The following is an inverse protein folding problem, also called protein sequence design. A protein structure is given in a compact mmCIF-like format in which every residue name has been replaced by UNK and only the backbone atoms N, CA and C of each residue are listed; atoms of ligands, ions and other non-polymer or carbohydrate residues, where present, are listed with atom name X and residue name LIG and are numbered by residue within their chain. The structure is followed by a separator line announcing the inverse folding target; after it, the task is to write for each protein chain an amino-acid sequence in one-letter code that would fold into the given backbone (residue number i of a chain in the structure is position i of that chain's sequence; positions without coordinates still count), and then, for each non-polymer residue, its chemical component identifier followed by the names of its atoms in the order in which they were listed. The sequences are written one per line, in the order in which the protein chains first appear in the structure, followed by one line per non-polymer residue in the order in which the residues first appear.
data_IF_621922604811
#
_entry.id   IF_621922604811
#
_cell.length_a   1.000
_cell.length_b   1.000
_cell.length_c   1.000
_cell.angle_alpha   90.00
_cell.angle_beta   90.00
_cell.angle_gamma   90.00
#
_symmetry.space_group_name_H-M   'P 1'
#
loop_
_entity.id
_entity.type
_entity.pdbx_description
1 polymer ?
#
# COMPACT_ATOMS: atom_id res chain seq x y z
N UNK A 1 -19.61 -1.91 2.39
CA UNK A 1 -18.03 -2.63 2.78
C UNK A 1 -17.22 -1.28 3.39
N UNK A 2 -16.81 -1.75 4.54
CA UNK A 2 -15.77 0.03 5.29
C UNK A 2 -14.70 -0.10 4.49
N UNK A 3 -14.49 1.11 4.84
CA UNK A 3 -12.88 2.09 4.63
C UNK A 3 -11.87 0.74 5.17
N UNK A 4 -12.07 0.60 6.28
CA UNK A 4 -11.00 -0.54 6.83
C UNK A 4 -10.56 -1.53 5.82
N UNK A 5 -12.12 -2.35 5.94
CA UNK A 5 -11.72 -3.48 5.05
C UNK A 5 -11.11 -2.99 3.52
N UNK A 6 -11.70 -2.67 2.72
CA UNK A 6 -10.70 -1.66 1.65
C UNK A 6 -9.45 -1.73 1.30
N UNK A 7 -8.78 -1.31 2.67
CA UNK A 7 -7.57 -1.06 2.91
C UNK A 7 -6.41 -2.55 3.52
N UNK A 8 -7.46 -2.95 4.40
CA UNK A 8 -7.21 -4.40 4.19
C UNK A 8 -6.94 -5.30 2.73
N UNK A 9 -7.69 -5.20 2.15
CA UNK A 9 -7.86 -5.87 0.78
C UNK A 9 -6.33 -5.30 -0.07
N UNK A 10 -6.02 -3.96 -0.14
CA UNK A 10 -5.39 -3.37 -0.77
C UNK A 10 -3.89 -3.56 -0.50
N UNK A 11 -3.64 -3.84 1.52
CA UNK A 11 -2.57 -4.10 1.67
C UNK A 11 -2.22 -6.04 1.01
N UNK A 12 -3.60 -6.45 1.34
CA UNK A 12 -3.47 -7.65 0.97
C UNK A 12 -2.81 -8.18 -0.64
N UNK A 13 -3.49 -7.13 -1.63
CA UNK A 13 -2.93 -7.20 -2.43
C UNK A 13 -1.53 -6.64 -3.31
N UNK A 14 -1.46 -5.83 -2.66
CA UNK A 14 0.30 -5.26 -2.68
C UNK A 14 1.26 -6.48 -1.96
N UNK A 15 0.98 -7.31 -1.01
CA UNK A 15 1.52 -8.16 -0.55
C UNK A 15 1.99 -9.45 -1.50
N UNK A 16 0.09 -9.82 -2.16
CA UNK A 16 0.54 -10.82 -3.13
C UNK A 16 1.05 -10.31 -4.62
N UNK A 17 0.72 -8.94 -4.88
CA UNK A 17 1.66 -8.20 -5.99
C UNK A 17 3.58 -8.65 -5.82
N UNK A 18 3.78 -8.47 -4.62
CA UNK A 18 5.12 -8.44 -4.43
C UNK A 18 5.69 -9.79 -4.07
N UNK A 19 4.89 -10.68 -4.19
CA UNK A 19 5.19 -12.50 -3.84
C UNK A 19 4.84 -12.97 -2.42
N UNK A 20 4.86 -12.06 -1.66
CA UNK A 20 4.67 -12.27 -0.45
C UNK A 20 3.28 -12.98 0.15
N UNK A 21 4.01 -14.29 0.59
CA UNK A 21 2.71 -15.49 0.72
C UNK A 21 2.05 -15.42 1.91
N UNK A 22 1.91 -14.07 2.77
CA UNK A 22 1.66 -14.00 4.07
C UNK A 22 -0.02 -12.54 3.87
N UNK A 23 -0.96 -13.02 4.47
CA UNK A 23 -1.98 -12.07 4.28
C UNK A 23 -1.93 -11.28 5.66
N UNK A 24 -2.32 -9.86 5.27
CA UNK A 24 -2.71 -9.02 6.38
C UNK A 24 -3.58 -9.09 7.85
N UNK A 25 -3.15 -9.48 8.77
CA UNK A 25 -4.42 -10.22 9.80
C UNK A 25 -4.42 -8.57 10.83
N UNK A 26 -3.73 -7.69 11.14
CA UNK A 26 -3.99 -6.99 11.72
C UNK A 26 -5.16 -5.79 11.73
N UNK A 27 -4.99 -4.88 12.69
CA UNK A 27 -6.55 -3.50 12.61
C UNK A 27 -5.80 -2.71 11.52
N UNK A 28 -6.43 -2.23 11.08
CA UNK A 28 -6.52 -0.96 10.03
C UNK A 28 -7.04 0.21 10.96
N UNK A 29 -5.65 0.80 11.84
CA UNK A 29 -5.68 2.58 12.10
C UNK A 29 -5.04 3.36 11.16
N UNK A 30 -5.26 5.03 11.84
CA UNK A 30 -4.29 5.77 11.19
C UNK A 30 -3.11 5.60 11.20
N UNK A 31 -2.19 4.81 11.38
CA UNK A 31 -0.90 4.31 12.04
C UNK A 31 -0.53 3.67 10.36
N UNK A 32 -1.59 2.58 10.43
CA UNK A 32 -1.23 1.75 9.22
C UNK A 32 -1.69 2.36 8.07
N UNK A 33 -2.43 3.61 7.90
CA UNK A 33 -2.78 4.10 6.78
C UNK A 33 -1.87 5.10 6.19
N UNK A 34 -1.17 6.04 7.72
CA UNK A 34 0.17 6.34 7.23
C UNK A 34 1.58 5.76 6.99
N UNK A 35 1.91 4.46 7.06
CA UNK A 35 2.61 3.65 6.94
C UNK A 35 2.32 2.92 5.06
N UNK A 36 1.54 2.83 4.91
CA UNK A 36 0.87 2.65 3.83
C UNK A 36 1.14 3.44 2.37
N UNK A 37 0.18 5.23 2.93
CA UNK A 37 0.81 6.01 2.30
C UNK A 37 1.96 6.42 1.72
N UNK A 38 3.13 5.74 3.26
CA UNK A 38 4.74 5.84 2.75
C UNK A 38 5.33 4.71 2.14
N UNK A 39 4.57 4.02 1.80
CA UNK A 39 4.81 2.69 0.86
C UNK A 39 4.86 3.23 -0.56
N UNK A 40 3.60 3.78 -0.67
CA UNK A 40 3.30 4.03 -2.08
C UNK A 40 4.07 5.22 -2.80
N UNK A 41 4.30 6.16 -2.13
CA UNK A 41 5.31 7.09 -2.22
C UNK A 41 6.59 6.63 -2.57
N UNK A 42 6.86 6.19 -1.81
CA UNK A 42 8.32 5.15 -1.98
C UNK A 42 8.42 4.61 -3.26
N UNK A 43 7.35 3.60 -3.38
CA UNK A 43 7.19 2.86 -5.00
C UNK A 43 6.79 3.97 -5.88
N UNK A 44 6.73 4.91 -5.39
CA UNK A 44 6.34 5.89 -6.83
C UNK A 44 7.93 6.58 -6.71
N UNK A 45 8.84 6.59 -6.04
CA UNK A 45 10.02 6.92 -6.20
C UNK A 45 10.70 6.14 -7.20
N UNK A 46 10.46 5.09 -7.53
CA UNK A 46 11.42 4.02 -8.26
C UNK A 46 10.54 3.52 -9.31
N UNK A 47 9.48 3.71 -9.67
CA UNK A 47 8.44 3.17 -10.46
C UNK A 47 7.03 4.12 -10.69
N UNK A 48 7.03 4.01 -12.15
CA UNK A 48 5.79 5.03 -12.83
C UNK A 48 4.59 4.28 -12.24
N UNK A 49 4.54 3.28 -12.25
CA UNK A 49 3.09 2.37 -11.92
C UNK A 49 2.09 3.24 -10.71
N UNK A 50 2.84 3.87 -10.06
CA UNK A 50 2.07 4.45 -9.16
C UNK A 50 1.81 6.03 -9.44
N UNK A 51 2.33 6.63 -10.35
CA UNK A 51 2.61 7.90 -10.95
C UNK A 51 1.44 8.56 -10.71
N UNK A 52 -0.04 7.95 -11.12
CA UNK A 52 -1.45 8.01 -11.74
C UNK A 52 -1.95 8.44 -10.31
N UNK A 53 -1.09 7.56 -8.96
CA UNK A 53 -2.27 7.99 -7.51
C UNK A 53 -2.13 8.83 -7.22
N UNK A 54 -2.97 9.32 -6.62
CA UNK A 54 -2.95 10.89 -6.22
C UNK A 54 -1.76 11.19 -4.45
N UNK A 55 -1.89 12.42 -4.25
CA UNK A 55 -0.97 12.63 -3.62
C UNK A 55 -2.27 12.96 -1.96
N UNK A 56 -1.71 12.28 -1.39
CA UNK A 56 -2.80 12.16 -0.25
C UNK A 56 -2.92 13.96 0.43
N UNK A 57 -4.53 14.55 0.16
CA UNK A 57 -4.57 15.77 1.12
C UNK A 57 -3.60 16.08 2.21
N UNK A 58 -2.58 17.08 2.26
CA UNK A 58 -2.05 17.17 3.89
C UNK A 58 -0.68 16.63 3.82
N UNK A 59 -0.64 15.67 2.60
CA UNK A 59 0.94 14.82 2.88
C UNK A 59 0.53 13.33 3.73
N UNK A 60 -0.53 13.21 4.37
CA UNK A 60 -0.15 11.90 5.02
C UNK A 60 -1.76 11.49 4.27
N UNK A 61 -1.33 10.04 4.16
CA UNK A 61 -2.60 9.41 3.44
C UNK A 61 -3.62 8.13 4.60
N UNK A 62 -4.71 8.92 4.71
CA UNK A 62 -5.43 8.44 5.41
C UNK A 62 -6.46 7.25 5.03
N UNK A 63 -7.29 6.23 6.15
CA UNK A 63 -8.30 5.59 6.00
C UNK A 63 -9.00 5.40 4.69
N UNK A 64 -9.38 6.45 4.47
CA UNK A 64 -10.83 6.81 3.34
C UNK A 64 -9.81 7.53 2.14
N UNK A 65 -8.91 8.18 2.39
CA UNK A 65 -7.78 8.03 1.22
C UNK A 65 -7.69 6.86 0.10
N UNK A 66 -6.67 5.88 1.18
CA UNK A 66 -6.57 4.81 0.97
C UNK A 66 -7.49 3.99 0.07
N UNK A 67 -8.93 4.14 0.96
CA UNK A 67 -9.90 3.12 0.39
C UNK A 67 -11.02 3.61 -0.95
N UNK A 68 -10.63 4.99 -1.12
CA UNK A 68 -10.76 5.75 -2.51
C UNK A 68 -10.16 5.53 -3.94
N UNK A 69 -8.88 5.85 -3.36
CA UNK A 69 -8.08 5.71 -4.27
C UNK A 69 -7.34 4.79 -5.07
N UNK A 70 -6.71 3.43 -3.95
CA UNK A 70 -6.50 2.32 -4.63
C UNK A 70 -7.62 1.19 -4.86
N UNK A 71 -7.22 1.15 -6.19
CA UNK A 71 -7.93 0.00 -6.80
C UNK A 71 -7.65 -0.81 -7.21
N UNK A 72 -8.29 -2.03 -7.36
CA UNK A 72 -7.40 -3.02 -8.35
C UNK A 72 -6.72 -2.94 -9.64
N UNK A 73 -7.18 -1.63 -10.23
CA UNK A 73 -6.72 -1.05 -11.68
C UNK A 73 -5.04 -0.97 -11.41
N UNK A 74 -5.01 -0.66 -10.24
CA UNK A 74 -3.50 0.01 -10.15
C UNK A 74 -2.80 -1.16 -9.69
N UNK A 75 -3.05 -1.69 -9.35
CA UNK A 75 -2.48 -2.74 -8.87
C UNK A 75 -1.92 -3.86 -9.69
N UNK A 76 -3.11 -4.14 -11.28
CA UNK A 76 -3.10 -4.75 -12.09
C UNK A 76 -1.87 -4.10 -13.15
N UNK A 77 -1.48 -2.94 -13.49
CA UNK A 77 -0.20 -1.65 -13.64
C UNK A 77 0.23 -2.27 -13.17
N UNK A 78 0.65 -2.75 -11.96
CA UNK A 78 2.20 -2.64 -11.70
C UNK A 78 2.77 -4.38 -11.90
N UNK A 79 1.70 -5.16 -12.66
CA UNK A 79 2.60 -6.36 -13.29
C UNK A 79 3.97 -5.95 -14.85
N UNK A 80 2.50 -4.71 -14.87
CA UNK A 80 3.36 -4.75 -16.41
C UNK A 80 4.28 -3.61 -16.55
N UNK A 81 5.12 -3.07 -15.12
CA UNK A 81 5.92 -1.92 -15.15
C UNK A 81 7.38 -2.36 -15.20
N UNK A 82 8.47 -2.03 -16.20
CA UNK A 82 9.59 -2.67 -16.18
C UNK A 82 10.24 -2.56 -14.53
N UNK A 83 10.27 -1.09 -13.76
CA UNK A 83 10.30 -1.09 -12.19
C UNK A 83 9.84 -2.14 -11.29
N UNK A 84 9.05 -2.75 -11.87
CA UNK A 84 8.49 -4.47 -10.78
C UNK A 84 9.44 -4.93 -9.79
N UNK A 85 10.62 -4.42 -9.81
CA UNK A 85 11.49 -5.24 -8.49
C UNK A 85 11.96 -4.15 -7.59
N UNK A 86 12.02 -3.01 -8.38
CA UNK A 86 12.28 -1.79 -7.09
C UNK A 86 10.81 -1.81 -6.20
N UNK A 87 9.79 -1.66 -7.04
CA UNK A 87 8.36 -2.08 -6.14
C UNK A 87 7.89 -2.67 -5.05
N UNK A 88 8.31 -4.16 -5.67
CA UNK A 88 8.45 -5.51 -4.66
C UNK A 88 9.65 -5.66 -3.57
N UNK A 89 10.88 -4.74 -3.75
CA UNK A 89 11.75 -4.58 -2.84
C UNK A 89 11.12 -3.37 -1.79
N UNK A 90 10.51 -2.28 -2.03
CA UNK A 90 9.99 -1.55 -1.32
C UNK A 90 8.48 -2.05 -0.54
N UNK A 91 8.04 -2.92 -1.24
CA UNK A 91 7.37 -3.75 -0.38
C UNK A 91 7.34 -4.37 0.67
N UNK A 92 8.40 -5.09 0.72
CA UNK A 92 9.12 -6.21 1.42
C UNK A 92 9.33 -5.51 2.91
N UNK A 93 10.32 -4.52 2.56
CA UNK A 93 10.87 -3.26 3.81
C UNK A 93 9.76 -2.91 4.30
N UNK A 94 8.77 -2.57 3.99
CA UNK A 94 7.30 -2.64 4.87
C UNK A 94 6.45 -3.17 5.05
N UNK A 95 6.74 -4.24 4.94
CA UNK A 95 6.15 -5.01 5.19
C UNK A 95 6.14 -5.41 7.50
N UNK A 96 7.33 -5.14 7.91
CA UNK A 96 7.18 -5.33 9.34
C UNK A 96 6.86 -3.90 9.75
N UNK A 97 7.33 -3.06 9.30
CA UNK A 97 6.58 -1.62 9.28
C UNK A 97 4.78 -1.28 9.58
N UNK A 98 4.45 -1.99 8.63
CA UNK A 98 2.84 -2.28 8.61
C UNK A 98 2.52 -2.91 9.99
N UNK A 99 2.99 -4.18 9.78
CA UNK A 99 2.55 -5.00 10.94
C UNK A 99 2.84 -4.26 12.63
N UNK A 100 3.68 -3.35 12.77
CA UNK A 100 3.86 -3.06 13.84
C UNK A 100 2.88 -1.72 14.13
N UNK A 101 2.22 -1.07 12.84
CA UNK A 101 1.69 -0.27 13.36
C UNK A 101 0.35 -0.31 13.16
N UNK A 102 -0.09 -1.74 12.37
CA UNK A 102 -1.16 -2.63 12.82
C UNK A 102 -1.48 -2.93 14.57
N UNK A 103 -0.42 -2.82 15.30
CA UNK A 103 -0.21 -3.48 16.70
C UNK A 103 -0.45 -1.99 17.44
N UNK A 104 -0.38 -0.76 16.81
CA UNK A 104 -0.31 0.53 17.45
C UNK A 104 0.84 0.91 17.72
N UNK A 105 2.06 0.22 17.47
CA UNK A 105 3.25 0.90 17.62
C UNK A 105 4.24 2.04 16.59
#
# INVERSE_FOLDING_TARGET
MNDKQRVKETINAIYTFAGIGKKFTGDVNPKVAEVVGNLLKDINSCSTAFSWVPQPTGGKATISWIAKNMSRSILEQLKNDQSYVCARARVWQYVRPIQLASQGV
#
